data_IF_795735073703
#
_entry.id   IF_795735073703
#
_cell.length_a   1.000
_cell.length_b   1.000
_cell.length_c   1.000
_cell.angle_alpha   90.00
_cell.angle_beta   90.00
_cell.angle_gamma   90.00
#
_symmetry.space_group_name_H-M   'P 1'
#
loop_
_entity.id
_entity.type
_entity.pdbx_description
1 polymer ?
#
# COMPACT_ATOMS: atom_id res chain seq x y z
N UNK A 1 -18.47 -1.38 13.11
CA UNK A 1 -19.02 -0.91 14.48
C UNK A 1 -19.15 0.87 14.32
N UNK A 2 -21.05 1.01 14.44
CA UNK A 2 -21.55 1.76 14.98
C UNK A 2 -20.06 3.01 15.49
N UNK A 3 -20.46 4.17 15.17
CA UNK A 3 -19.75 5.13 16.14
C UNK A 3 -20.77 5.53 17.07
N UNK A 4 -20.03 5.35 18.94
CA UNK A 4 -20.54 5.69 19.61
C UNK A 4 -20.18 7.17 19.78
N UNK A 5 -21.67 7.88 20.01
CA UNK A 5 -21.56 9.79 19.79
C UNK A 5 -21.41 9.89 21.33
N UNK A 6 -20.51 10.80 21.33
CA UNK A 6 -19.89 11.58 22.21
C UNK A 6 -21.05 12.55 22.83
N UNK A 7 -21.70 12.32 24.82
CA UNK A 7 -22.98 13.14 24.70
C UNK A 7 -22.38 14.18 25.85
N UNK A 8 -22.31 15.26 25.08
CA UNK A 8 -21.39 16.19 25.84
C UNK A 8 -22.14 16.54 27.12
N UNK A 9 -23.19 16.57 27.07
CA UNK A 9 -24.15 16.74 28.35
C UNK A 9 -24.39 16.01 29.42
N UNK A 10 -24.22 14.90 29.38
CA UNK A 10 -24.27 13.69 30.33
C UNK A 10 -22.42 13.65 30.74
N UNK A 11 -21.41 14.26 30.08
CA UNK A 11 -20.28 14.50 30.56
C UNK A 11 -20.36 15.72 31.61
N UNK A 12 -20.73 16.91 30.97
CA UNK A 12 -20.75 18.40 31.74
C UNK A 12 -21.99 17.64 33.87
N UNK A 13 -22.74 17.10 33.28
CA UNK A 13 -23.26 16.50 34.05
C UNK A 13 -22.46 16.00 35.28
N UNK A 14 -21.60 14.75 34.86
CA UNK A 14 -21.00 13.81 35.66
C UNK A 14 -19.86 14.70 36.49
N UNK A 15 -18.79 15.71 35.17
CA UNK A 15 -18.22 16.56 36.25
C UNK A 15 -18.71 17.55 37.33
N UNK A 16 -19.97 18.12 37.06
CA UNK A 16 -20.26 18.89 38.24
C UNK A 16 -21.05 18.05 39.42
N UNK A 17 -21.63 17.12 39.08
CA UNK A 17 -21.86 15.85 40.16
C UNK A 17 -20.22 15.50 40.86
N UNK A 18 -19.65 15.81 40.52
CA UNK A 18 -17.85 15.33 41.07
C UNK A 18 -17.28 16.76 41.67
N UNK A 19 -18.34 17.78 41.70
CA UNK A 19 -18.07 19.17 42.28
C UNK A 19 -17.35 20.07 41.47
N UNK A 20 -16.83 19.88 39.71
CA UNK A 20 -15.87 21.36 39.41
C UNK A 20 -17.43 22.18 39.17
N UNK A 21 -17.37 23.17 39.29
CA UNK A 21 -18.25 24.45 38.74
C UNK A 21 -19.01 24.65 37.14
N UNK A 22 -19.78 24.75 37.41
CA UNK A 22 -20.64 24.27 35.77
C UNK A 22 -20.06 24.73 34.46
N UNK A 23 -19.41 25.82 35.33
CA UNK A 23 -18.85 26.49 33.82
C UNK A 23 -17.49 26.03 33.68
N UNK A 24 -16.68 25.59 34.45
CA UNK A 24 -15.05 24.88 33.96
C UNK A 24 -16.05 23.37 33.73
N UNK A 25 -16.80 22.27 33.74
CA UNK A 25 -17.01 21.18 33.10
C UNK A 25 -17.62 21.48 31.84
N UNK A 26 -18.32 22.35 31.63
CA UNK A 26 -18.71 22.96 29.91
C UNK A 26 -17.54 23.37 29.36
N UNK A 27 -16.65 23.97 29.69
CA UNK A 27 -15.24 24.50 28.52
C UNK A 27 -14.40 22.83 28.63
N UNK A 28 -14.44 22.09 29.84
CA UNK A 28 -13.41 20.83 29.42
C UNK A 28 -14.40 20.17 28.53
N UNK A 29 -15.73 19.73 28.92
CA UNK A 29 -16.75 19.28 27.94
C UNK A 29 -16.53 19.40 26.30
N UNK A 30 -16.24 20.95 25.97
CA UNK A 30 -16.26 21.71 24.69
C UNK A 30 -14.79 21.11 24.17
N UNK A 31 -13.71 21.48 25.35
CA UNK A 31 -12.58 21.36 24.44
C UNK A 31 -12.38 19.89 24.37
N UNK A 32 -13.00 18.77 25.18
CA UNK A 32 -12.93 17.39 24.72
C UNK A 32 -13.33 17.10 23.48
N UNK A 33 -14.59 17.56 23.23
CA UNK A 33 -15.19 17.36 22.09
C UNK A 33 -14.86 17.99 21.21
N UNK A 34 -14.33 18.78 20.85
CA UNK A 34 -13.08 19.48 18.89
C UNK A 34 -11.99 18.88 19.45
N UNK A 35 -11.52 18.45 20.55
CA UNK A 35 -9.79 17.65 20.04
C UNK A 35 -10.63 16.11 19.92
N UNK A 36 -11.71 15.64 20.23
CA UNK A 36 -12.12 14.13 19.83
C UNK A 36 -12.72 14.26 17.95
N UNK A 37 -13.17 15.39 17.89
CA UNK A 37 -13.39 15.86 16.36
C UNK A 37 -11.85 15.86 15.46
N UNK A 38 -11.21 16.63 16.29
CA UNK A 38 -9.28 16.75 14.96
C UNK A 38 -8.70 15.68 14.82
N UNK A 39 -9.16 14.94 16.04
CA UNK A 39 -8.74 13.50 16.00
C UNK A 39 -9.10 12.56 15.38
N UNK A 40 -10.46 12.43 15.28
CA UNK A 40 -11.12 11.80 14.00
C UNK A 40 -10.67 12.10 12.94
N UNK A 41 -10.59 13.17 12.51
CA UNK A 41 -9.93 14.07 11.28
C UNK A 41 -8.75 13.46 10.90
N UNK A 42 -8.00 13.72 11.89
CA UNK A 42 -6.60 13.20 11.13
C UNK A 42 -6.60 11.94 11.16
N UNK A 43 -7.39 10.65 11.95
CA UNK A 43 -7.19 9.24 11.91
C UNK A 43 -7.84 8.49 10.46
N UNK A 44 -8.80 10.00 9.84
CA UNK A 44 -9.63 9.45 8.84
C UNK A 44 -8.55 9.55 7.62
N UNK A 45 -7.80 10.87 7.53
CA UNK A 45 -6.84 11.26 6.73
C UNK A 45 -5.81 10.46 6.89
N UNK A 46 -5.19 9.73 7.54
CA UNK A 46 -3.87 8.70 7.57
C UNK A 46 -4.16 7.93 7.29
N UNK A 47 -5.81 6.95 7.24
CA UNK A 47 -6.38 5.97 7.34
C UNK A 47 -6.25 5.90 5.23
N UNK A 48 -6.76 7.23 5.10
CA UNK A 48 -6.56 7.80 3.61
C UNK A 48 -5.43 7.68 2.86
N UNK A 49 -4.38 8.49 3.38
CA UNK A 49 -2.77 8.13 3.21
C UNK A 49 -2.88 6.60 2.83
N UNK A 50 -2.69 6.21 4.33
CA UNK A 50 -2.25 4.51 3.83
C UNK A 50 -2.90 3.07 2.94
N UNK A 51 -3.89 4.15 2.46
CA UNK A 51 -5.12 3.46 1.71
C UNK A 51 -4.11 3.89 0.23
N UNK A 52 -3.56 4.80 0.07
CA UNK A 52 -2.91 5.83 -1.27
C UNK A 52 -1.41 4.83 -1.49
N UNK A 53 -0.71 4.64 -0.31
CA UNK A 53 0.25 3.95 -0.14
C UNK A 53 0.11 2.40 -0.81
N UNK A 54 -0.41 2.24 0.20
CA UNK A 54 -1.19 0.51 -0.43
C UNK A 54 -1.29 0.12 -1.95
N UNK A 55 -2.19 1.24 -2.48
CA UNK A 55 -2.54 0.88 -3.87
C UNK A 55 -1.35 1.48 -4.74
N UNK A 56 -0.58 2.53 -4.33
CA UNK A 56 0.73 2.80 -4.91
C UNK A 56 1.53 1.28 -5.15
N UNK A 57 2.03 0.64 -3.79
CA UNK A 57 2.82 -0.18 -3.84
C UNK A 57 2.22 -1.46 -4.39
N UNK A 58 0.89 -1.59 -4.44
CA UNK A 58 0.72 -3.00 -5.28
C UNK A 58 0.70 -2.72 -6.86
N UNK A 59 0.68 -1.23 -7.52
CA UNK A 59 0.81 -1.26 -8.74
C UNK A 59 2.37 -1.44 -9.09
N UNK A 60 3.24 -0.83 -8.23
CA UNK A 60 4.46 -0.87 -8.44
C UNK A 60 5.35 -2.73 -8.08
N UNK A 61 4.23 -3.36 -7.70
CA UNK A 61 5.03 -4.70 -7.10
C UNK A 61 4.22 -5.26 -8.73
N UNK A 62 2.89 -4.97 -9.49
CA UNK A 62 2.25 -5.34 -10.39
C UNK A 62 3.42 -4.73 -11.93
N UNK A 63 4.29 -3.62 -11.83
CA UNK A 63 5.20 -3.12 -12.97
C UNK A 63 5.87 -4.10 -12.51
N UNK A 64 6.76 -3.97 -11.71
CA UNK A 64 7.77 -5.29 -11.37
C UNK A 64 8.19 -6.51 -11.86
N UNK A 65 6.81 -6.98 -11.19
CA UNK A 65 6.27 -8.44 -11.76
C UNK A 65 6.55 -8.30 -13.69
N UNK A 66 5.81 -7.51 -13.93
CA UNK A 66 5.58 -7.38 -15.43
C UNK A 66 6.99 -7.19 -16.47
N UNK A 67 8.04 -6.40 -15.69
CA UNK A 67 9.28 -6.20 -16.02
C UNK A 67 10.16 -7.56 -16.39
N UNK A 68 9.65 -8.51 -15.32
CA UNK A 68 10.44 -9.86 -14.64
C UNK A 68 9.88 -10.57 -15.78
N UNK A 69 8.63 -10.80 -16.28
CA UNK A 69 8.50 -11.85 -17.25
C UNK A 69 8.95 -11.32 -18.20
N UNK A 70 8.93 -10.22 -19.59
CA UNK A 70 9.36 -9.60 -20.23
C UNK A 70 10.74 -9.89 -19.94
N UNK A 71 11.45 -9.61 -19.19
CA UNK A 71 13.01 -9.87 -18.76
C UNK A 71 13.40 -11.65 -19.56
N UNK A 72 12.71 -12.07 -18.62
CA UNK A 72 12.88 -13.72 -18.91
C UNK A 72 12.54 -14.06 -19.83
N UNK A 73 11.09 -13.13 -20.46
CA UNK A 73 10.87 -13.75 -21.80
C UNK A 73 12.04 -13.30 -23.01
N UNK A 74 12.62 -12.33 -22.78
CA UNK A 74 13.63 -12.26 -23.89
C UNK A 74 15.02 -12.76 -23.68
N UNK A 75 15.35 -12.87 -22.37
CA UNK A 75 16.41 -13.93 -21.88
C UNK A 75 16.00 -15.10 -22.75
N UNK A 76 14.95 -16.01 -22.69
CA UNK A 76 14.51 -17.40 -23.30
C UNK A 76 14.95 -17.23 -24.45
N UNK A 77 14.20 -16.08 -25.74
CA UNK A 77 14.48 -15.69 -26.92
C UNK A 77 15.67 -16.09 -27.29
N UNK A 78 17.03 -14.82 -26.75
CA UNK A 78 18.03 -14.77 -26.40
C UNK A 78 18.89 -16.02 -26.92
N UNK A 79 18.44 -17.03 -25.91
CA UNK A 79 19.46 -18.88 -25.84
C UNK A 79 18.93 -19.43 -27.01
N UNK A 80 17.30 -19.33 -26.96
CA UNK A 80 17.04 -20.28 -28.12
C UNK A 80 17.81 -19.75 -29.13
N UNK A 81 17.84 -18.10 -29.86
CA UNK A 81 18.51 -17.89 -31.22
C UNK A 81 20.12 -18.74 -31.42
N UNK A 82 20.74 -18.07 -29.98
CA UNK A 82 22.12 -18.31 -29.75
C UNK A 82 22.29 -19.86 -29.87
N UNK A 83 21.51 -20.71 -29.40
CA UNK A 83 21.50 -21.94 -29.29
C UNK A 83 21.42 -22.70 -30.84
N UNK A 84 20.80 -21.81 -31.40
CA UNK A 84 20.02 -22.43 -32.86
C UNK A 84 21.36 -22.08 -33.52
N UNK A 85 21.91 -20.92 -33.84
CA UNK A 85 22.84 -20.74 -34.81
C UNK A 85 24.05 -21.57 -33.74
N UNK A 86 24.25 -21.91 -32.97
CA UNK A 86 25.24 -22.81 -32.89
C UNK A 86 24.82 -23.88 -33.31
N UNK A 87 24.12 -24.68 -32.90
CA UNK A 87 23.99 -26.08 -34.00
C UNK A 87 23.59 -26.06 -34.88
N UNK A 88 23.45 -24.96 -36.03
CA UNK A 88 23.30 -24.91 -37.32
C UNK A 88 24.66 -24.72 -37.90
N UNK A 89 25.79 -24.03 -37.15
CA UNK A 89 27.30 -24.08 -37.38
C UNK A 89 28.19 -25.15 -37.40
N UNK A 90 27.43 -25.73 -35.89
CA UNK A 90 28.10 -27.54 -35.59
C UNK A 90 27.74 -28.39 -36.53
N UNK A 91 26.34 -28.30 -37.20
CA UNK A 91 26.21 -29.20 -38.46
C UNK A 91 26.86 -29.07 -39.38
N UNK A 92 26.68 -27.91 -40.06
CA UNK A 92 27.40 -27.57 -41.28
C UNK A 92 29.14 -28.00 -41.34
N UNK A 93 29.90 -27.84 -39.92
CA UNK A 93 31.13 -28.07 -40.12
C UNK A 93 31.38 -29.34 -39.46
N UNK A 94 30.71 -30.44 -38.96
CA UNK A 94 30.53 -32.14 -39.32
C UNK A 94 30.07 -32.27 -40.72
N UNK A 95 29.30 -31.73 -41.68
CA UNK A 95 28.80 -31.87 -43.12
C UNK A 95 29.99 -31.44 -43.75
N UNK A 96 30.68 -30.81 -43.50
CA UNK A 96 32.00 -30.51 -44.31
C UNK A 96 33.08 -31.46 -44.40
N UNK A 97 33.37 -31.72 -42.86
CA UNK A 97 34.58 -32.50 -42.66
C UNK A 97 33.89 -34.12 -43.31
N UNK A 98 33.08 -34.13 -43.63
CA UNK A 98 32.22 -35.56 -44.01
C UNK A 98 32.75 -35.72 -45.41
N UNK A 99 32.50 -34.29 -46.15
CA UNK A 99 32.56 -34.52 -47.85
C UNK A 99 34.05 -34.04 -47.98
N UNK A 100 34.81 -34.08 -47.29
CA UNK A 100 36.31 -33.77 -47.48
C UNK A 100 36.94 -35.28 -47.41
#
# INVERSE_FOLDING_TARGET
MAPVPFDTQKFVETLTASGLPAAQAKAISSAFRELRAELKSEMLELRNELKADIFALRNDLDKLRDEFKLEMHQLELRMTLKLGAAMVIMIGATAAIVKL
#
